data_IF_872819209814
#
_entry.id   IF_872819209814
#
_cell.length_a   1.000
_cell.length_b   1.000
_cell.length_c   1.000
_cell.angle_alpha   90.00
_cell.angle_beta   90.00
_cell.angle_gamma   90.00
#
_symmetry.space_group_name_H-M   'P 1'
#
loop_
_entity.id
_entity.type
_entity.pdbx_description
1 polymer ?
#
# COMPACT_ATOMS: atom_id res chain seq x y z
N UNK A 1 -2.93 -29.01 -23.37
CA UNK A 1 -2.54 -28.32 -22.48
C UNK A 1 -1.84 -27.29 -22.48
N UNK A 2 -2.21 -26.21 -23.28
CA UNK A 2 -1.17 -24.98 -23.55
C UNK A 2 -1.68 -24.39 -22.90
N UNK A 3 -0.07 -23.46 -22.32
CA UNK A 3 -0.44 -22.32 -20.95
C UNK A 3 -0.83 -20.92 -21.69
N UNK A 4 -1.62 -20.23 -21.65
CA UNK A 4 -2.34 -19.28 -21.77
C UNK A 4 -1.50 -17.67 -21.70
N UNK A 5 -0.76 -17.83 -22.87
CA UNK A 5 0.50 -15.99 -22.52
C UNK A 5 -1.14 -15.31 -22.98
N UNK A 6 -1.38 -14.50 -22.07
CA UNK A 6 -2.21 -13.29 -22.29
C UNK A 6 -1.22 -12.40 -21.29
N UNK A 7 -0.10 -11.86 -22.30
CA UNK A 7 -0.13 -10.54 -22.00
C UNK A 7 -1.09 -9.13 -21.84
N UNK A 8 -1.49 -8.68 -20.99
CA UNK A 8 -1.89 -8.13 -20.39
C UNK A 8 -1.08 -6.63 -19.61
N UNK A 9 -1.67 -5.57 -20.41
CA UNK A 9 -0.82 -4.51 -20.07
C UNK A 9 -1.82 -3.73 -18.95
N UNK A 10 -1.24 -4.24 -17.70
CA UNK A 10 -2.30 -4.00 -16.42
C UNK A 10 -2.05 -2.49 -15.96
N UNK A 11 -3.64 -1.83 -16.11
CA UNK A 11 -3.63 -0.24 -14.99
C UNK A 11 -2.81 -0.72 -13.90
N UNK A 12 -2.60 -1.82 -13.53
CA UNK A 12 -2.04 -2.10 -12.20
C UNK A 12 -0.66 -1.05 -11.45
N UNK A 13 0.23 -0.35 -12.74
CA UNK A 13 0.66 0.38 -13.05
C UNK A 13 1.21 1.57 -12.04
N UNK A 14 -0.12 2.35 -11.57
CA UNK A 14 -0.68 3.02 -11.31
C UNK A 14 -0.03 3.90 -10.21
N UNK A 15 -0.12 2.33 -8.99
CA UNK A 15 0.27 2.54 -7.90
C UNK A 15 1.73 1.88 -7.27
N UNK A 16 2.25 1.00 -8.39
CA UNK A 16 3.58 0.44 -8.20
C UNK A 16 4.68 1.80 -9.27
N UNK A 17 4.34 2.18 -10.00
CA UNK A 17 5.08 3.57 -10.76
C UNK A 17 5.70 4.90 -9.83
N UNK A 18 5.25 5.14 -8.66
CA UNK A 18 5.48 5.96 -7.87
C UNK A 18 6.90 5.52 -7.11
N UNK A 19 7.46 4.48 -7.71
CA UNK A 19 8.73 3.85 -6.74
C UNK A 19 9.65 4.26 -8.62
N UNK A 20 9.29 4.32 -9.01
CA UNK A 20 10.00 3.89 -10.32
C UNK A 20 10.65 5.52 -11.18
N UNK A 21 9.42 6.51 -11.24
CA UNK A 21 9.94 8.10 -11.82
C UNK A 21 10.42 9.17 -10.70
N UNK A 22 12.01 8.17 -9.95
CA UNK A 22 12.46 9.46 -8.93
C UNK A 22 13.65 9.91 -9.98
N UNK A 23 14.07 9.11 -10.82
CA UNK A 23 15.10 9.66 -11.44
C UNK A 23 15.49 10.56 -12.61
N UNK A 24 14.19 11.32 -13.03
CA UNK A 24 13.88 11.96 -13.82
C UNK A 24 13.54 13.48 -13.79
N UNK A 25 13.24 14.21 -12.27
CA UNK A 25 12.92 15.33 -12.45
C UNK A 25 13.57 16.17 -10.97
N UNK A 26 14.82 16.07 -11.22
CA UNK A 26 15.37 16.96 -10.68
C UNK A 26 15.66 18.57 -11.12
N UNK A 27 14.62 19.10 -11.21
CA UNK A 27 14.47 20.78 -10.82
C UNK A 27 13.67 21.72 -10.40
N UNK A 28 13.62 22.15 -9.04
CA UNK A 28 12.33 23.30 -8.76
C UNK A 28 11.55 23.05 -7.55
N UNK A 29 11.77 24.16 -6.51
CA UNK A 29 10.85 24.67 -5.45
C UNK A 29 10.26 23.82 -4.48
N UNK A 30 10.98 24.04 -3.15
CA UNK A 30 10.37 23.86 -1.73
C UNK A 30 9.16 24.70 -1.03
N UNK A 31 8.60 24.12 -0.79
CA UNK A 31 8.13 24.86 0.73
C UNK A 31 7.01 24.11 1.27
N UNK A 32 7.31 23.69 2.44
CA UNK A 32 6.11 23.11 3.73
C UNK A 32 6.02 22.01 3.80
N UNK A 33 6.82 21.62 5.16
CA UNK A 33 6.35 20.46 6.08
C UNK A 33 7.89 20.43 6.64
N UNK A 34 7.29 20.95 8.29
CA UNK A 34 8.65 20.56 9.29
C UNK A 34 10.30 20.12 9.36
N UNK A 35 10.74 21.46 8.60
CA UNK A 35 11.95 21.82 8.38
C UNK A 35 12.68 21.89 9.59
N UNK A 36 13.49 21.08 10.10
CA UNK A 36 15.22 21.78 11.40
C UNK A 36 15.13 22.71 10.05
N UNK A 37 14.84 24.33 10.36
CA UNK A 37 15.61 25.34 9.55
C UNK A 37 16.93 24.92 9.90
N UNK A 38 17.59 25.05 8.61
CA UNK A 38 19.12 25.35 8.14
C UNK A 38 19.64 26.85 8.36
N UNK A 39 18.80 27.49 9.59
CA UNK A 39 19.70 28.81 10.28
C UNK A 39 21.14 28.53 10.21
N UNK A 40 21.78 29.35 9.60
CA UNK A 40 22.76 29.54 9.41
C UNK A 40 22.82 30.34 10.57
N UNK A 41 23.77 29.46 11.93
CA UNK A 41 23.85 29.95 12.87
C UNK A 41 25.42 29.89 12.54
N UNK A 42 26.03 31.57 12.21
CA UNK A 42 27.33 31.49 11.85
C UNK A 42 27.81 32.11 13.15
N UNK A 43 28.33 30.55 13.70
CA UNK A 43 28.72 30.08 14.66
C UNK A 43 29.33 28.55 15.26
N UNK A 44 28.50 27.76 14.79
CA UNK A 44 28.51 26.25 14.74
C UNK A 44 30.04 26.05 14.83
N UNK A 45 31.01 25.61 16.05
CA UNK A 45 32.41 24.69 15.72
C UNK A 45 31.99 23.69 14.88
N UNK A 46 33.00 23.30 13.90
CA UNK A 46 32.84 22.12 12.50
C UNK A 46 32.82 21.37 13.83
N UNK A 47 33.21 20.61 14.88
CA UNK A 47 33.58 19.52 15.81
C UNK A 47 31.97 19.15 16.12
N UNK A 48 31.28 20.03 16.20
CA UNK A 48 29.50 19.99 16.74
C UNK A 48 28.97 19.26 15.47
N UNK A 49 28.81 19.52 14.69
CA UNK A 49 28.65 19.22 13.13
C UNK A 49 28.93 17.61 13.21
N UNK A 50 30.19 17.12 12.80
CA UNK A 50 30.18 15.78 12.46
C UNK A 50 30.22 14.92 14.18
N UNK A 51 30.14 15.75 14.90
CA UNK A 51 29.15 14.67 16.36
C UNK A 51 27.89 14.52 15.58
N UNK A 52 26.80 15.32 15.71
CA UNK A 52 25.74 15.08 14.92
C UNK A 52 25.24 13.72 13.85
N UNK A 53 26.30 14.05 12.82
CA UNK A 53 25.89 12.98 11.79
C UNK A 53 26.60 12.01 12.39
N UNK A 54 27.71 11.60 13.06
CA UNK A 54 28.16 10.35 13.64
C UNK A 54 27.43 9.49 13.25
N UNK A 55 27.74 8.10 12.63
CA UNK A 55 27.35 6.84 12.78
C UNK A 55 25.93 7.06 11.91
N UNK A 56 25.38 7.88 10.70
CA UNK A 56 24.99 8.02 9.84
C UNK A 56 25.11 6.55 8.86
N UNK A 57 23.64 6.09 8.48
CA UNK A 57 23.48 4.78 7.95
C UNK A 57 23.94 3.40 8.03
N UNK A 58 24.35 3.98 9.22
CA UNK A 58 25.31 2.02 10.41
C UNK A 58 24.67 1.31 10.44
N UNK A 59 23.59 1.68 11.19
CA UNK A 59 22.47 1.16 12.30
C UNK A 59 21.56 0.99 12.36
N UNK A 60 20.49 0.33 12.52
CA UNK A 60 19.25 0.18 12.24
C UNK A 60 19.00 -1.78 11.49
N UNK A 61 18.32 -1.37 10.84
CA UNK A 61 17.50 -2.73 10.22
C UNK A 61 17.19 -2.90 9.36
N UNK A 62 16.75 -3.92 8.36
CA UNK A 62 15.53 -3.98 7.37
C UNK A 62 14.95 -2.81 6.98
N UNK A 63 14.13 -2.65 7.43
CA UNK A 63 13.30 -1.86 7.90
C UNK A 63 13.72 -0.27 8.25
N UNK A 64 14.35 -0.21 8.53
CA UNK A 64 14.70 1.77 9.20
C UNK A 64 16.02 1.77 9.31
N UNK A 65 16.91 2.43 8.88
CA UNK A 65 18.25 2.96 9.01
C UNK A 65 17.93 3.78 10.15
N UNK A 66 18.99 3.68 11.42
CA UNK A 66 18.54 4.49 12.92
C UNK A 66 19.53 4.28 13.48
N UNK A 67 20.11 5.37 14.39
CA UNK A 67 20.62 5.19 15.65
C UNK A 67 20.33 5.20 16.64
N UNK A 68 19.17 4.53 16.62
CA UNK A 68 18.64 4.02 18.58
C UNK A 68 17.62 3.03 18.29
N UNK A 69 16.95 2.03 19.25
CA UNK A 69 16.70 1.14 19.81
C UNK A 69 15.37 1.49 20.50
N UNK A 70 14.35 0.41 20.44
CA UNK A 70 13.10 1.14 21.06
C UNK A 70 12.67 0.39 22.34
N UNK A 71 12.42 0.62 23.37
CA UNK A 71 12.27 -0.09 24.30
C UNK A 71 10.53 -0.47 24.62
N UNK A 72 10.44 -2.14 24.04
CA UNK A 72 8.61 -2.24 23.82
C UNK A 72 7.98 -1.69 25.16
N UNK A 73 7.10 -1.43 25.10
CA UNK A 73 5.86 -1.12 26.12
C UNK A 73 5.38 -2.31 26.95
N UNK A 74 4.98 -2.77 25.55
CA UNK A 74 4.20 -4.22 25.82
C UNK A 74 4.82 -5.27 26.81
N UNK A 75 6.45 -5.84 26.81
CA UNK A 75 7.27 -6.21 26.98
C UNK A 75 8.07 -6.19 27.81
N UNK A 76 8.52 -4.80 27.63
CA UNK A 76 10.04 -4.19 28.25
C UNK A 76 11.67 -4.58 27.57
N UNK A 77 11.06 -5.55 26.44
CA UNK A 77 12.49 -5.92 25.41
C UNK A 77 12.80 -4.53 24.63
N UNK A 78 13.96 -4.92 24.25
CA UNK A 78 14.76 -3.87 23.16
C UNK A 78 14.68 -4.27 21.74
N UNK A 79 14.40 -3.54 20.46
CA UNK A 79 14.46 -3.98 19.50
C UNK A 79 14.99 -2.96 18.64
N UNK A 80 15.29 -3.06 17.50
CA UNK A 80 15.91 -1.99 16.10
C UNK A 80 14.66 -1.25 15.40
N UNK A 81 13.76 -2.13 15.83
CA UNK A 81 11.82 -1.37 15.59
C UNK A 81 11.33 -2.14 15.68
N UNK A 82 9.54 -1.20 15.50
CA UNK A 82 8.81 -2.05 15.61
C UNK A 82 8.28 -3.61 14.80
N UNK A 83 8.41 -3.25 13.31
CA UNK A 83 8.36 -4.18 12.56
C UNK A 83 9.36 -5.36 13.31
N UNK A 84 10.54 -5.16 13.63
CA UNK A 84 11.50 -6.51 14.08
C UNK A 84 10.74 -6.83 15.30
N UNK A 85 9.96 -6.41 16.24
CA UNK A 85 9.36 -6.60 17.44
C UNK A 85 8.40 -7.43 16.97
N UNK A 86 7.70 -7.51 16.10
CA UNK A 86 6.56 -7.70 15.39
C UNK A 86 6.45 -9.26 14.92
N UNK A 87 8.00 -9.05 14.11
CA UNK A 87 8.14 -10.56 13.84
C UNK A 87 8.44 -11.47 14.56
N UNK A 88 9.34 -10.94 15.18
CA UNK A 88 9.81 -12.02 16.44
C UNK A 88 8.96 -12.83 17.37
N UNK A 89 7.69 -11.47 17.59
CA UNK A 89 6.33 -11.91 18.65
C UNK A 89 5.68 -12.59 17.98
N UNK A 90 5.38 -12.22 16.94
CA UNK A 90 4.06 -12.83 16.25
C UNK A 90 4.78 -14.48 15.09
N UNK A 91 5.94 -14.35 15.54
CA UNK A 91 6.29 -15.57 15.12
C UNK A 91 5.69 -16.61 15.37
N UNK A 92 5.53 -17.93 14.35
CA UNK A 92 4.84 -19.30 14.87
C UNK A 92 5.49 -19.86 15.63
N UNK A 93 7.10 -20.01 16.00
CA UNK A 93 7.51 -20.57 17.13
C UNK A 93 7.03 -19.64 18.61
N UNK A 94 6.38 -18.94 18.29
CA UNK A 94 5.93 -18.21 19.68
C UNK A 94 4.22 -18.60 20.18
N UNK A 95 4.13 -19.04 21.97
CA UNK A 95 3.05 -19.38 21.93
C UNK A 95 1.99 -17.78 21.70
N UNK A 96 0.66 -19.01 20.97
CA UNK A 96 0.04 -17.88 20.68
C UNK A 96 -0.52 -17.34 21.79
N UNK A 97 -0.84 -17.45 23.30
CA UNK A 97 -0.84 -16.40 24.65
C UNK A 97 0.26 -15.75 24.54
N UNK A 98 1.32 -15.44 23.89
CA UNK A 98 2.32 -14.59 24.22
C UNK A 98 2.96 -13.49 22.86
N UNK A 99 1.93 -14.24 21.61
CA UNK A 99 1.91 -13.30 20.50
C UNK A 99 1.03 -11.78 20.73
N UNK A 100 1.56 -10.76 20.17
CA UNK A 100 1.42 -9.52 20.67
C UNK A 100 1.77 -8.62 19.64
N UNK A 101 1.69 -7.29 18.98
CA UNK A 101 2.14 -5.92 18.29
C UNK A 101 2.50 -5.17 19.23
N UNK A 102 3.46 -4.64 18.97
CA UNK A 102 4.23 -3.08 19.58
C UNK A 102 3.32 -2.07 19.57
N UNK A 103 2.39 -1.23 20.51
CA UNK A 103 1.69 -0.04 20.41
C UNK A 103 2.55 0.96 20.17
N UNK A 104 2.92 1.29 19.01
CA UNK A 104 3.80 2.29 18.34
C UNK A 104 3.70 3.87 19.07
N UNK A 105 1.93 4.06 19.37
CA UNK A 105 2.12 5.16 20.10
C UNK A 105 2.75 5.12 21.95
N UNK A 106 2.66 3.90 22.21
CA UNK A 106 3.32 4.30 23.61
C UNK A 106 4.44 4.44 23.85
N UNK A 107 5.03 4.09 22.69
CA UNK A 107 6.38 4.28 23.22
C UNK A 107 7.04 5.50 23.33
N UNK A 108 7.38 5.48 25.13
CA UNK A 108 8.19 6.24 25.97
C UNK A 108 9.87 6.52 25.56
N UNK A 109 10.41 5.10 25.51
CA UNK A 109 11.89 5.02 25.73
C UNK A 109 12.73 4.62 24.71
N UNK A 110 13.63 5.19 24.31
CA UNK A 110 15.03 4.73 23.62
C UNK A 110 15.86 4.92 23.68
N UNK A 111 16.67 3.93 23.37
CA UNK A 111 18.42 3.23 23.73
C UNK A 111 19.02 3.72 22.60
N UNK A 112 20.15 5.00 22.62
CA UNK A 112 21.35 5.50 21.52
C UNK A 112 21.98 4.32 21.46
N UNK A 113 22.43 3.93 19.98
CA UNK A 113 22.84 3.17 19.57
C UNK A 113 24.66 3.29 19.39
N UNK A 114 24.86 4.35 19.43
CA UNK A 114 26.13 4.61 20.02
C UNK A 114 26.96 4.70 21.28
N UNK A 115 26.28 4.92 21.59
CA UNK A 115 26.77 5.64 23.68
C UNK A 115 25.69 4.50 24.71
N UNK A 116 24.72 3.91 24.06
CA UNK A 116 23.79 2.84 24.99
C UNK A 116 23.19 4.01 25.67
N UNK A 117 23.12 4.79 26.05
CA UNK A 117 22.02 5.99 26.68
C UNK A 117 20.91 5.75 26.94
N UNK A 118 20.01 5.36 27.42
CA UNK A 118 18.65 5.04 27.48
C UNK A 118 17.63 6.96 27.58
N UNK A 119 16.93 7.00 27.24
CA UNK A 119 16.71 8.13 27.42
C UNK A 119 14.64 8.68 26.73
N UNK A 120 14.57 9.61 26.96
CA UNK A 120 12.69 9.55 26.36
C UNK A 120 12.89 9.80 24.75
N UNK A 121 12.03 9.68 24.17
CA UNK A 121 12.03 9.40 22.93
C UNK A 121 11.98 11.04 22.25
N UNK A 122 13.34 11.48 21.54
CA UNK A 122 13.75 12.30 21.65
C UNK A 122 14.60 12.57 19.95
N UNK A 123 14.53 13.58 18.82
CA UNK A 123 15.85 13.13 17.89
C UNK A 123 16.75 12.96 17.81
N UNK A 124 17.64 13.74 19.46
CA UNK A 124 19.29 13.87 19.54
C UNK A 124 19.40 13.01 20.80
N UNK A 125 19.99 12.22 21.04
CA UNK A 125 20.63 11.93 21.97
C UNK A 125 20.99 12.57 23.20
N UNK A 126 20.42 12.91 24.31
CA UNK A 126 20.95 13.83 25.13
C UNK A 126 22.28 13.43 25.95
N UNK A 127 23.02 12.17 25.83
CA UNK A 127 24.07 12.04 26.45
C UNK A 127 25.58 12.31 25.26
N UNK A 128 25.37 11.80 24.03
CA UNK A 128 26.51 12.06 23.07
C UNK A 128 26.03 12.88 21.62
N UNK A 129 24.49 13.64 21.74
CA UNK A 129 24.68 14.70 21.00
C UNK A 129 24.01 14.09 19.65
N UNK A 130 24.27 12.99 19.30
CA UNK A 130 23.72 12.27 17.62
C UNK A 130 22.85 12.61 17.47
N UNK A 131 21.93 13.02 16.20
CA UNK A 131 21.04 12.78 15.71
C UNK A 131 20.29 11.73 14.97
N UNK A 132 19.48 10.66 16.16
CA UNK A 132 18.85 9.28 15.77
C UNK A 132 18.55 8.94 14.92
N UNK A 133 17.96 9.88 13.38
CA UNK A 133 17.58 9.37 12.59
C UNK A 133 17.06 10.87 11.52
N UNK A 134 17.54 11.36 10.34
CA UNK A 134 17.38 12.39 9.64
C UNK A 134 16.30 12.89 9.45
N UNK A 135 15.06 11.95 9.22
CA UNK A 135 13.47 12.15 9.30
C UNK A 135 13.70 11.29 11.00
N UNK A 136 12.65 12.59 11.54
CA UNK A 136 12.14 11.95 12.47
C UNK A 136 10.59 12.14 12.89
N UNK A 137 9.86 11.58 13.51
CA UNK A 137 8.42 11.61 13.46
C UNK A 137 7.93 11.64 15.25
N UNK A 138 7.46 12.71 15.93
CA UNK A 138 7.31 12.41 17.34
C UNK A 138 5.99 11.90 17.28
N UNK A 139 5.12 11.80 16.63
CA UNK A 139 3.81 11.34 16.72
C UNK A 139 3.80 9.94 16.46
N UNK A 140 4.62 9.37 15.47
CA UNK A 140 4.71 7.76 15.11
C UNK A 140 6.25 7.07 15.64
N UNK A 141 6.85 8.23 16.50
CA UNK A 141 8.18 7.48 17.51
C UNK A 141 8.77 7.27 16.36
N UNK A 142 8.79 7.76 14.76
CA UNK A 142 9.65 7.12 13.76
C UNK A 142 11.20 7.63 13.55
N UNK A 143 12.07 6.96 13.63
CA UNK A 143 13.35 7.45 13.25
C UNK A 143 13.83 6.65 11.64
N UNK A 144 14.40 8.12 10.87
CA UNK A 144 15.08 6.89 9.61
C UNK A 144 15.91 7.89 9.48
N UNK A 145 17.32 7.23 9.21
CA UNK A 145 18.29 8.08 7.85
C UNK A 145 18.14 8.35 6.46
N UNK A 146 17.20 7.12 5.99
CA UNK A 146 17.37 6.93 4.80
C UNK A 146 15.85 8.14 4.09
N UNK A 147 16.15 9.33 3.81
CA UNK A 147 15.44 10.44 3.72
C UNK A 147 15.04 10.16 2.25
N UNK A 148 16.00 9.16 1.35
CA UNK A 148 15.56 9.30 0.20
C UNK A 148 14.02 8.37 -0.39
N UNK A 149 13.60 7.63 0.92
CA UNK A 149 11.91 7.50 0.66
C UNK A 149 11.21 8.40 0.98
N UNK A 150 11.35 9.47 1.21
CA UNK A 150 10.36 11.28 1.51
C UNK A 150 9.29 10.63 1.84
N UNK A 151 9.98 10.15 3.50
CA UNK A 151 8.95 10.15 4.82
C UNK A 151 8.32 11.46 4.54
N UNK A 152 6.89 11.12 5.32
CA UNK A 152 5.71 12.08 5.57
C UNK A 152 4.67 11.68 6.02
N UNK A 153 4.22 12.56 7.49
CA UNK A 153 3.25 12.37 8.34
C UNK A 153 1.91 12.70 7.66
N UNK A 154 0.86 12.02 7.19
CA UNK A 154 -0.04 12.17 7.19
C UNK A 154 -1.00 12.41 8.40
N UNK A 155 -1.61 13.63 8.97
CA UNK A 155 -2.53 13.68 9.69
C UNK A 155 -3.97 12.82 10.06
N UNK A 156 -4.42 12.82 8.18
CA UNK A 156 -5.68 11.94 8.69
C UNK A 156 -5.66 10.36 8.32
N UNK A 157 -4.14 10.27 8.53
CA UNK A 157 -4.16 8.57 8.42
C UNK A 157 -3.48 8.30 9.61
N UNK A 158 -3.26 9.65 10.37
CA UNK A 158 -2.35 9.09 11.73
C UNK A 158 -1.19 7.90 11.81
N UNK A 159 -0.72 8.18 10.02
CA UNK A 159 1.08 7.38 9.97
C UNK A 159 1.92 8.36 9.18
N UNK A 160 2.80 7.55 9.08
CA UNK A 160 3.99 8.03 8.24
C UNK A 160 4.09 7.29 7.31
N UNK A 161 3.83 8.30 6.39
CA UNK A 161 3.68 7.81 4.14
C UNK A 161 5.44 7.67 3.79
N UNK A 162 5.52 7.11 2.68
CA UNK A 162 6.84 7.22 1.73
C UNK A 162 6.40 8.01 0.48
N UNK A 163 7.21 8.39 -0.45
CA UNK A 163 6.78 8.57 -1.55
C UNK A 163 7.19 10.27 -1.73
N UNK A 164 6.96 11.36 -0.92
CA UNK A 164 6.51 12.51 -0.79
C UNK A 164 5.49 13.17 -0.35
N UNK A 165 5.37 14.66 0.18
CA UNK A 165 3.69 14.14 0.51
C UNK A 165 3.07 15.50 -0.70
N UNK A 166 3.73 15.95 -1.56
CA UNK A 166 3.40 16.62 -2.94
C UNK A 166 2.58 15.21 -4.32
N UNK A 167 2.84 14.12 -3.59
CA UNK A 167 2.75 12.87 -4.73
C UNK A 167 2.01 12.05 -4.46
N UNK A 168 0.67 12.80 -3.08
CA UNK A 168 -0.36 11.99 -2.49
C UNK A 168 -1.37 13.51 -1.72
N UNK A 169 -2.48 13.03 -1.73
CA UNK A 169 -3.58 13.19 -1.52
C UNK A 169 -4.16 12.56 -0.23
N UNK A 170 -4.82 12.88 0.70
CA UNK A 170 -5.68 12.04 1.72
C UNK A 170 -7.03 12.54 1.34
N UNK A 171 -7.98 11.15 1.29
CA UNK A 171 -9.08 11.50 0.79
C UNK A 171 -9.75 11.20 1.98
N UNK A 172 -10.66 12.13 2.71
CA UNK A 172 -11.20 12.03 4.17
C UNK A 172 -12.51 11.16 4.14
N UNK A 173 -12.83 10.94 2.95
CA UNK A 173 -14.38 10.52 2.75
C UNK A 173 -13.56 8.48 2.43
N UNK A 174 -12.65 8.48 2.01
CA UNK A 174 -12.12 7.08 2.05
C UNK A 174 -11.32 6.75 3.59
N UNK A 175 -10.72 7.97 3.78
CA UNK A 175 -9.97 7.43 5.13
C UNK A 175 -8.64 7.45 4.58
N UNK A 176 -8.33 7.34 3.21
CA UNK A 176 -6.84 6.64 3.51
C UNK A 176 -6.21 7.64 2.29
N UNK A 177 -4.57 7.85 1.65
CA UNK A 177 -3.84 8.54 1.20
C UNK A 177 -3.68 7.80 -0.65
N UNK A 178 -3.77 8.20 -1.68
CA UNK A 178 -3.60 7.98 -2.85
C UNK A 178 -2.84 9.04 -3.53
N UNK A 179 -2.08 8.44 -4.65
CA UNK A 179 -1.46 9.21 -5.12
C UNK A 179 -2.63 10.31 -6.06
N UNK A 180 -1.48 11.50 -6.50
CA UNK A 180 -2.36 12.88 -6.60
C UNK A 180 -2.85 12.22 -8.04
N UNK A 181 -2.34 11.74 -9.25
CA UNK A 181 -2.98 11.06 -10.15
C UNK A 181 -4.40 10.67 -9.86
N UNK A 182 -5.13 10.12 -8.76
CA UNK A 182 -6.17 9.81 -8.58
C UNK A 182 -6.94 10.64 -7.97
N UNK A 183 -7.00 12.04 -7.96
CA UNK A 183 -7.72 13.24 -6.92
C UNK A 183 -9.03 13.20 -7.49
N UNK A 184 -9.06 13.16 -8.39
CA UNK A 184 -10.47 13.20 -9.37
C UNK A 184 -11.50 12.18 -9.79
N UNK A 185 -10.19 11.25 -9.60
CA UNK A 185 -10.66 10.19 -10.85
C UNK A 185 -11.11 8.52 -9.75
N UNK A 186 -10.20 8.58 -8.87
CA UNK A 186 -11.23 6.95 -8.56
C UNK A 186 -12.40 7.08 -7.67
N UNK A 187 -13.27 5.83 -8.14
CA UNK A 187 -14.07 5.54 -7.03
C UNK A 187 -14.49 5.98 -5.45
N UNK A 188 -14.67 6.79 -5.16
CA UNK A 188 -14.56 7.26 -3.88
C UNK A 188 -15.35 6.20 -2.65
N UNK A 189 -15.33 5.63 -2.32
CA UNK A 189 -16.04 4.33 -1.40
C UNK A 189 -15.62 4.56 0.32
N UNK A 190 -16.28 4.69 0.75
CA UNK A 190 -16.24 4.64 2.73
C UNK A 190 -15.64 3.55 3.02
N UNK A 191 -14.13 4.39 3.82
CA UNK A 191 -13.70 3.13 3.86
C UNK A 191 -13.13 2.03 3.71
N UNK A 192 -12.30 2.44 2.17
CA UNK A 192 -12.38 1.48 1.16
C UNK A 192 -10.67 0.80 1.50
N UNK A 193 -10.17 0.96 2.58
CA UNK A 193 -8.63 0.50 2.97
C UNK A 193 -9.36 -0.18 4.15
N UNK A 194 -10.31 -0.09 4.94
CA UNK A 194 -10.53 -0.26 6.72
C UNK A 194 -10.83 -1.53 6.46
N UNK A 195 -10.55 -2.70 5.71
CA UNK A 195 -11.04 -4.15 6.03
C UNK A 195 -9.71 -4.72 5.34
N UNK A 196 -10.22 -6.02 5.81
CA UNK A 196 -8.92 -6.92 5.14
C UNK A 196 -9.02 -7.44 3.93
N UNK A 197 -7.99 -7.84 3.56
CA UNK A 197 -7.81 -7.95 2.16
C UNK A 197 -8.68 -9.60 1.90
N UNK A 198 -9.64 -9.53 1.04
CA UNK A 198 -11.03 -11.05 0.98
C UNK A 198 -10.00 -12.12 0.75
N UNK A 199 -8.90 -12.30 0.03
CA UNK A 199 -7.67 -13.16 -0.76
C UNK A 199 -6.87 -13.66 0.54
N UNK A 200 -5.89 -12.83 0.92
CA UNK A 200 -5.03 -13.29 2.15
C UNK A 200 -5.71 -12.69 3.72
N UNK A 201 -6.38 -12.32 4.27
CA UNK A 201 -7.18 -11.87 5.70
C UNK A 201 -6.39 -11.02 6.38
N UNK A 202 -5.50 -10.43 5.77
CA UNK A 202 -4.53 -9.54 6.47
C UNK A 202 -5.36 -8.24 6.48
N UNK A 203 -5.26 -7.82 7.22
CA UNK A 203 -5.64 -6.12 7.11
C UNK A 203 -5.39 -5.20 6.70
N UNK A 204 -5.61 -4.27 5.26
CA UNK A 204 -5.14 -3.81 4.72
C UNK A 204 -4.70 -1.66 4.72
N UNK A 205 -5.26 -1.53 5.76
CA UNK A 205 -4.73 0.05 6.45
C UNK A 205 -3.37 0.00 6.76
N UNK A 206 -2.87 -1.31 7.94
CA UNK A 206 -1.61 -1.24 8.37
C UNK A 206 -0.92 -2.30 8.12
N UNK A 207 -1.45 -2.83 6.73
CA UNK A 207 -0.07 -3.96 5.82
C UNK A 207 1.01 -3.36 4.88
N UNK A 208 2.07 -3.72 5.34
CA UNK A 208 3.29 -3.23 4.75
C UNK A 208 2.88 -3.37 3.36
N UNK A 209 2.07 -4.62 2.82
CA UNK A 209 2.14 -4.65 1.34
C UNK A 209 1.53 -3.69 0.61
N UNK A 210 1.77 -3.28 -0.65
CA UNK A 210 1.20 -2.54 -1.60
C UNK A 210 -0.07 -3.10 -1.43
N UNK A 211 -1.41 -2.17 -2.04
CA UNK A 211 -2.41 -2.19 -1.97
C UNK A 211 -2.92 -1.47 -3.65
N UNK A 212 -3.79 -2.17 -4.48
CA UNK A 212 -4.54 -1.70 -5.51
C UNK A 212 -5.82 -1.08 -5.18
N UNK A 213 -6.56 -0.35 -5.87
CA UNK A 213 -7.75 0.12 -6.14
C UNK A 213 -8.74 -0.94 -7.61
N UNK A 214 -9.36 -1.81 -7.22
CA UNK A 214 -9.86 -2.07 -8.23
C UNK A 214 -10.86 -1.33 -9.03
N UNK A 215 -11.15 -1.58 -9.97
CA UNK A 215 -12.25 -0.96 -10.99
C UNK A 215 -13.45 -0.28 -10.33
N UNK A 216 -13.91 -1.70 -9.47
CA UNK A 216 -15.22 -1.41 -8.72
C UNK A 216 -15.13 -0.44 -7.50
N UNK A 217 -13.91 -0.13 -7.05
CA UNK A 217 -13.67 0.69 -6.07
C UNK A 217 -13.23 -0.31 -5.02
N UNK A 218 -13.35 -1.82 -4.46
CA UNK A 218 -12.89 -2.53 -3.94
C UNK A 218 -11.46 -2.44 -3.45
N UNK A 219 -10.63 -2.70 -2.65
CA UNK A 219 -8.97 -2.56 -2.45
C UNK A 219 -8.55 -3.97 -1.99
N UNK A 220 -7.79 -4.43 -2.66
CA UNK A 220 -7.01 -5.37 -2.40
C UNK A 220 -5.13 -5.72 -1.97
N UNK A 221 -4.44 -6.22 -1.89
CA UNK A 221 -3.16 -6.24 -1.90
C UNK A 221 -2.65 -6.65 -3.32
N UNK A 222 -1.45 -5.26 -3.78
CA UNK A 222 -0.87 -6.16 -5.12
C UNK A 222 -0.79 -7.33 -5.52
N UNK A 223 0.31 -8.19 -4.48
CA UNK A 223 0.28 -9.40 -4.87
C UNK A 223 -0.91 -10.83 -4.79
N UNK A 224 -1.84 -9.95 -4.04
CA UNK A 224 -3.35 -10.96 -4.27
C UNK A 224 -3.86 -10.48 -5.31
N UNK A 225 -3.61 -9.27 -6.01
CA UNK A 225 -4.10 -9.19 -7.20
C UNK A 225 -3.26 -9.91 -8.56
N UNK A 226 -1.99 -10.34 -8.25
CA UNK A 226 -1.57 -10.80 -9.49
C UNK A 226 -1.72 -12.79 -9.30
N UNK A 227 -1.71 -13.11 -8.33
CA UNK A 227 -2.29 -14.33 -7.78
C UNK A 227 -3.81 -14.74 -8.24
N UNK A 228 -4.56 -13.46 -7.95
CA UNK A 228 -5.94 -13.67 -9.16
C UNK A 228 -5.71 -13.93 -10.47
N UNK A 229 -4.86 -12.70 -11.07
CA UNK A 229 -4.26 -12.81 -12.31
C UNK A 229 -3.74 -14.31 -13.08
N UNK A 230 -2.39 -14.45 -12.18
CA UNK A 230 -2.03 -16.08 -12.79
C UNK A 230 -3.18 -17.26 -12.13
N UNK A 231 -3.53 -17.16 -11.53
CA UNK A 231 -5.17 -18.03 -11.50
C UNK A 231 -6.25 -17.75 -12.14
N UNK A 232 -6.57 -17.09 -13.34
CA UNK A 232 -7.43 -16.66 -14.23
C UNK A 232 -8.50 -16.07 -13.41
N UNK A 233 -8.50 -15.54 -12.26
CA UNK A 233 -9.53 -14.92 -11.50
C UNK A 233 -10.14 -13.60 -11.62
N UNK A 234 -10.98 -13.03 -12.70
CA UNK A 234 -10.62 -11.85 -12.99
C UNK A 234 -12.36 -10.81 -12.69
N UNK A 235 -12.97 -11.02 -12.04
CA UNK A 235 -13.80 -11.67 -10.66
C UNK A 235 -13.47 -11.00 -9.42
N UNK A 236 -13.58 -9.50 -9.28
CA UNK A 236 -13.92 -9.38 -8.04
C UNK A 236 -14.30 -9.58 -6.79
N UNK A 237 -13.62 -10.53 -5.86
CA UNK A 237 -14.43 -11.04 -5.26
C UNK A 237 -15.31 -10.92 -3.78
N UNK A 238 -15.48 -9.37 -3.92
CA UNK A 238 -16.88 -8.85 -3.32
C UNK A 238 -17.65 -8.70 -4.05
N UNK A 239 -17.73 -8.29 -5.00
CA UNK A 239 -18.90 -7.36 -5.81
C UNK A 239 -19.02 -8.55 -7.37
N UNK A 240 -17.94 -9.48 -7.89
CA UNK A 240 -18.12 -10.02 -9.19
C UNK A 240 -17.86 -9.08 -10.19
N UNK A 241 -17.77 -8.12 -10.50
CA UNK A 241 -17.22 -6.61 -11.47
C UNK A 241 -15.81 -7.21 -11.67
N UNK A 242 -15.25 -7.36 -12.99
CA UNK A 242 -14.09 -7.40 -13.77
C UNK A 242 -12.98 -6.75 -12.99
N UNK A 243 -11.99 -6.75 -12.83
CA UNK A 243 -11.12 -6.45 -12.12
C UNK A 243 -10.01 -5.66 -13.23
N UNK A 244 -9.77 -6.07 -14.59
CA UNK A 244 -9.06 -5.14 -15.05
C UNK A 244 -10.22 -5.40 -16.14
N UNK A 245 -9.37 -4.87 -17.59
CA UNK A 245 -10.03 -4.82 -19.14
C UNK A 245 -10.26 -6.22 -19.57
N UNK A 246 -11.50 -6.34 -19.85
CA UNK A 246 -11.64 -7.88 -20.57
C UNK A 246 -12.06 -7.55 -22.01
N UNK A 247 -11.75 -6.18 -22.55
CA UNK A 247 -12.28 -6.52 -24.40
C UNK A 247 -11.87 -6.84 -24.95
N UNK A 248 -10.13 -7.62 -24.84
CA UNK A 248 -9.75 -8.94 -25.66
C UNK A 248 -9.93 -9.77 -25.70
N UNK A 249 -10.90 -10.39 -24.49
CA UNK A 249 -11.16 -11.61 -24.19
C UNK A 249 -12.42 -11.63 -24.28
N UNK A 250 -13.52 -10.60 -24.23
CA UNK A 250 -15.03 -11.00 -25.15
C UNK A 250 -14.95 -10.52 -26.44
N UNK A 251 -14.14 -9.92 -27.11
CA UNK A 251 -13.42 -10.13 -28.35
C UNK A 251 -13.33 -11.48 -29.05
N UNK A 252 -12.50 -11.93 -27.99
CA UNK A 252 -12.70 -13.34 -28.89
C UNK A 252 -13.58 -14.08 -28.34
N UNK A 253 -14.05 -14.41 -27.50
CA UNK A 253 -15.22 -15.39 -27.33
C UNK A 253 -16.27 -14.66 -28.49
N UNK A 254 -16.70 -13.44 -28.74
CA UNK A 254 -17.47 -13.41 -29.92
C UNK A 254 -16.96 -14.17 -31.21
N UNK A 255 -15.95 -14.34 -31.59
CA UNK A 255 -15.08 -15.30 -32.56
C UNK A 255 -15.46 -16.51 -32.40
N UNK A 256 -15.57 -16.94 -31.00
CA UNK A 256 -15.64 -18.21 -30.97
C UNK A 256 -16.87 -18.81 -30.95
N UNK A 257 -18.35 -17.73 -30.27
CA UNK A 257 -19.33 -17.63 -30.73
C UNK A 257 -20.32 -18.04 -32.29
N UNK A 258 -19.83 -17.24 -32.54
CA UNK A 258 -19.75 -17.35 -33.94
C UNK A 258 -19.78 -18.37 -34.55
N UNK A 259 -18.53 -19.21 -34.78
CA UNK A 259 -18.38 -20.76 -35.18
C UNK A 259 -19.46 -21.99 -34.95
N UNK A 260 -19.97 -21.35 -33.42
CA UNK A 260 -20.99 -22.19 -33.08
C UNK A 260 -22.15 -22.21 -33.72
N UNK A 261 -22.94 -23.22 -34.29
CA UNK A 261 -24.39 -23.18 -34.44
C UNK A 261 -24.94 -23.75 -33.50
N UNK A 262 -25.85 -22.66 -32.97
CA UNK A 262 -26.11 -22.90 -31.73
C UNK A 262 -27.68 -23.54 -31.72
N UNK A 263 -27.93 -24.69 -31.73
CA UNK A 263 -28.83 -25.34 -31.58
C UNK A 263 -30.21 -25.45 -30.66
N UNK A 264 -29.99 -24.63 -30.18
CA UNK A 264 -30.98 -24.33 -29.15
C UNK A 264 -32.04 -23.09 -29.51
N UNK A 265 -33.39 -23.82 -29.67
CA UNK A 265 -34.16 -23.12 -30.54
C UNK A 265 -34.50 -21.86 -29.39
N UNK A 266 -35.00 -21.11 -30.46
CA UNK A 266 -35.35 -19.33 -29.56
C UNK A 266 -35.55 -18.67 -28.04
N UNK A 267 -34.75 -19.53 -27.41
CA UNK A 267 -35.04 -19.52 -26.11
C UNK A 267 -34.37 -18.37 -25.80
N UNK A 268 -35.42 -17.48 -24.78
CA UNK A 268 -34.68 -16.09 -24.35
C UNK A 268 -34.65 -16.17 -22.80
N UNK A 269 -33.76 -15.71 -22.32
CA UNK A 269 -33.37 -16.00 -20.83
C UNK A 269 -32.70 -14.16 -20.45
N UNK A 270 -33.08 -14.16 -19.25
CA UNK A 270 -32.91 -12.82 -18.55
C UNK A 270 -31.75 -13.10 -17.83
N UNK A 271 -30.83 -11.96 -18.11
CA UNK A 271 -29.38 -11.57 -17.53
C UNK A 271 -29.27 -10.44 -16.37
N UNK A 272 -28.26 -10.74 -15.72
CA UNK A 272 -27.98 -9.47 -14.68
C UNK A 272 -26.62 -9.41 -15.43
N UNK A 273 -25.76 -8.40 -15.82
CA UNK A 273 -24.41 -7.75 -15.88
C UNK A 273 -23.60 -7.25 -14.81
N UNK A 274 -23.01 -8.15 -14.33
CA UNK A 274 -22.16 -7.55 -13.00
C UNK A 274 -21.70 -6.40 -13.37
N UNK A 275 -20.69 -6.31 -14.41
CA UNK A 275 -19.94 -5.21 -14.72
C UNK A 275 -21.03 -3.62 -14.87
N UNK A 276 -22.01 -3.58 -15.20
CA UNK A 276 -22.86 -2.66 -15.43
C UNK A 276 -23.99 -2.50 -14.88
N UNK A 277 -24.72 -3.31 -14.33
CA UNK A 277 -25.65 -3.75 -12.84
C UNK A 277 -26.88 -3.86 -14.44
N UNK A 278 -26.71 -3.91 -15.52
CA UNK A 278 -28.10 -3.66 -16.41
C UNK A 278 -28.51 -5.04 -16.53
N UNK A 279 -29.86 -5.10 -16.59
CA UNK A 279 -30.88 -6.62 -16.98
C UNK A 279 -31.58 -6.37 -17.87
N UNK A 280 -30.91 -7.34 -19.00
CA UNK A 280 -31.23 -7.85 -20.71
C UNK A 280 -32.05 -8.97 -21.02
N UNK A 281 -32.71 -8.95 -21.56
CA UNK A 281 -33.07 -10.30 -22.25
C UNK A 281 -32.50 -10.50 -23.52
N UNK A 282 -31.72 -11.99 -23.23
CA UNK A 282 -30.77 -12.56 -24.83
C UNK A 282 -30.95 -13.71 -25.14
N UNK A 283 -30.70 -14.09 -26.29
CA UNK A 283 -30.92 -15.71 -26.93
C UNK A 283 -29.86 -16.18 -25.81
N UNK A 284 -30.65 -17.67 -25.63
CA UNK A 284 -29.64 -18.39 -24.49
C UNK A 284 -28.74 -19.02 -25.15
N UNK A 285 -27.28 -18.92 -24.63
CA UNK A 285 -26.55 -19.96 -25.62
C UNK A 285 -25.74 -20.42 -24.49
N UNK A 286 -25.18 -21.89 -24.50
CA UNK A 286 -24.60 -22.57 -24.08
C UNK A 286 -23.49 -22.31 -23.06
N UNK A 287 -22.79 -21.51 -23.81
CA UNK A 287 -21.41 -20.86 -23.38
C UNK A 287 -21.80 -20.34 -22.80
N UNK A 288 -21.98 -18.45 -23.00
CA UNK A 288 -21.82 -17.24 -22.84
C UNK A 288 -23.17 -16.32 -23.07
N UNK A 289 -23.89 -15.25 -22.26
CA UNK A 289 -24.65 -14.29 -22.55
C UNK A 289 -23.99 -13.11 -22.53
N UNK A 290 -23.99 -12.37 -23.39
CA UNK A 290 -23.20 -11.30 -23.85
C UNK A 290 -24.20 -9.96 -23.54
N UNK A 291 -24.02 -8.74 -22.63
CA UNK A 291 -24.49 -7.79 -22.16
C UNK A 291 -24.90 -6.79 -23.38
N UNK A 292 -25.99 -6.39 -23.44
CA UNK A 292 -26.72 -5.50 -24.89
C UNK A 292 -25.63 -4.09 -24.43
N UNK A 293 -25.39 -3.73 -23.32
CA UNK A 293 -25.41 -2.04 -22.84
C UNK A 293 -23.80 -2.47 -22.93
N UNK A 294 -22.98 -2.79 -22.15
CA UNK A 294 -21.76 -2.69 -22.25
C UNK A 294 -20.74 -3.86 -22.70
N UNK A 295 -21.40 -4.95 -23.84
CA UNK A 295 -20.69 -5.80 -24.41
C UNK A 295 -20.19 -6.87 -23.81
N UNK A 296 -19.59 -6.97 -22.15
CA UNK A 296 -19.49 -7.65 -21.40
C UNK A 296 -19.98 -8.96 -21.20
N UNK A 297 -19.06 -10.06 -20.94
CA UNK A 297 -19.67 -11.43 -21.16
C UNK A 297 -19.71 -11.92 -19.29
N UNK A 298 -19.20 -11.00 -18.29
CA UNK A 298 -19.34 -11.30 -17.26
C UNK A 298 -20.66 -11.16 -16.71
N UNK A 299 -21.76 -12.07 -17.24
CA UNK A 299 -23.48 -12.16 -16.85
C UNK A 299 -23.61 -13.33 -16.41
N UNK A 300 -24.89 -13.40 -15.26
CA UNK A 300 -25.38 -14.33 -14.71
C UNK A 300 -27.09 -14.08 -15.25
N UNK A 301 -27.52 -15.20 -15.67
CA UNK A 301 -29.06 -15.79 -15.50
C UNK A 301 -29.96 -15.10 -14.07
N UNK A 302 -30.73 -15.02 -14.46
CA UNK A 302 -31.59 -14.38 -13.30
C UNK A 302 -33.14 -15.07 -13.58
#
# INVERSE_FOLDING_TARGET
MGALDLHLESASAQHGQAKLNVEEYTKGSLESGGNYKKEKINGSDPDDFEKIEKGIMQYGCPHYRRRCRIRAPCCNEIFDCRHCHNEVKNSIKVDTMRRHELPRQEVQQVICSLCGTEQEVRQVCINCGVCMGKYFCGLCKLFDDDVSKQQYHCNGCGICRIGGRENFFHCSKCGCCYSIVLKNSHACVEGAMHHDCPICFEYLFESTNDVSVLPCGHTIHVKCLKEMEEHCQFACPLCSKSVCDMSKAWERLDMELATLSDSCDDKMVRILCNDCGAISEVQFHLIAHKCQNCKSYNTRQI
#
